data_IF_630160429154
#
_entry.id   IF_630160429154
#
_cell.length_a   1.000
_cell.length_b   1.000
_cell.length_c   1.000
_cell.angle_alpha   90.00
_cell.angle_beta   90.00
_cell.angle_gamma   90.00
#
_symmetry.space_group_name_H-M   'P 1'
#
loop_
_entity.id
_entity.type
_entity.pdbx_description
1 polymer ?
#
# COMPACT_ATOMS: atom_id res chain seq x y z
N UNK A 1 3.28 3.46 24.12
CA UNK A 1 3.44 3.40 22.50
C UNK A 1 2.33 2.82 22.02
N UNK A 2 0.91 3.21 21.98
CA UNK A 2 0.06 2.41 21.15
C UNK A 2 0.12 2.32 19.79
N UNK A 3 0.64 0.89 19.63
CA UNK A 3 0.23 0.29 18.52
C UNK A 3 -0.93 0.50 18.20
N UNK A 4 -0.98 1.47 16.53
CA UNK A 4 -2.33 1.85 15.99
C UNK A 4 -2.61 0.39 15.44
N UNK A 5 -3.71 -0.17 15.43
CA UNK A 5 -4.34 -1.34 14.72
C UNK A 5 -4.54 -0.85 13.81
N UNK A 6 -3.75 -0.87 12.32
CA UNK A 6 -4.22 -0.39 11.42
C UNK A 6 -5.29 -1.82 10.67
N UNK A 7 -5.69 -3.02 11.21
CA UNK A 7 -6.67 -4.11 10.92
C UNK A 7 -8.03 -3.48 10.75
N UNK A 8 -8.25 -2.65 11.34
CA UNK A 8 -9.86 -1.79 11.42
C UNK A 8 -10.35 -1.01 10.09
N UNK A 9 -9.17 -0.52 10.21
CA UNK A 9 -8.95 0.51 8.40
C UNK A 9 -9.30 -0.57 7.00
N UNK A 10 -10.66 -0.11 6.03
CA UNK A 10 -10.79 -0.58 5.21
C UNK A 10 -10.07 0.16 4.24
N UNK A 11 -8.85 -0.15 3.45
CA UNK A 11 -7.78 0.57 2.34
C UNK A 11 -8.12 -0.10 1.47
N UNK A 12 -8.80 -1.04 1.35
CA UNK A 12 -9.39 -1.57 -0.12
C UNK A 12 -10.06 -0.92 -1.17
N UNK A 13 -9.40 -0.54 -2.25
CA UNK A 13 -9.93 0.87 -3.06
C UNK A 13 -10.13 -0.41 -4.61
N UNK A 14 -11.66 -0.08 -5.11
CA UNK A 14 -11.55 -1.18 -6.29
C UNK A 14 -10.83 -0.62 -7.53
N UNK A 15 -10.13 -1.83 -8.01
CA UNK A 15 -8.90 -1.76 -8.71
C UNK A 15 -7.62 -1.81 -8.45
N UNK A 16 -7.36 -1.48 -6.92
CA UNK A 16 -5.87 -1.58 -5.51
C UNK A 16 -6.03 -2.76 -4.91
N UNK A 17 -4.64 -3.11 -5.26
CA UNK A 17 -4.77 -4.02 -4.04
C UNK A 17 -4.41 -3.78 -2.91
N UNK A 18 -4.42 -3.30 -1.29
CA UNK A 18 -3.75 -3.12 -0.28
C UNK A 18 -3.76 -3.89 0.83
N UNK A 19 -2.45 -3.92 0.93
CA UNK A 19 -2.33 -5.18 2.54
C UNK A 19 -1.23 -4.21 3.59
N UNK A 20 -1.23 -4.58 4.70
CA UNK A 20 -1.24 -3.95 5.50
C UNK A 20 0.62 -5.11 6.04
N UNK A 21 1.49 -4.52 6.55
CA UNK A 21 2.39 -5.45 6.51
C UNK A 21 3.40 -4.39 7.26
N UNK A 22 3.74 -5.27 8.64
CA UNK A 22 4.93 -4.04 9.94
C UNK A 22 4.16 -3.13 9.51
N UNK A 23 2.67 -2.65 10.00
CA UNK A 23 1.98 -1.19 9.92
C UNK A 23 2.79 -0.10 8.73
N UNK A 24 2.93 -0.71 8.05
CA UNK A 24 2.77 -0.19 6.45
C UNK A 24 1.97 -0.51 5.49
N UNK A 25 1.24 0.48 4.84
CA UNK A 25 0.44 -0.14 3.86
C UNK A 25 0.81 -0.04 2.36
N UNK A 26 0.89 -0.99 1.68
CA UNK A 26 0.86 -1.83 0.41
C UNK A 26 0.23 -1.25 -0.14
N UNK A 27 0.25 -0.77 -1.94
CA UNK A 27 -0.61 -0.17 -2.57
C UNK A 27 -0.35 -1.26 -3.79
N UNK A 28 -1.16 -1.60 -4.60
CA UNK A 28 -0.89 -2.32 -5.88
C UNK A 28 -2.14 -2.06 -6.99
N UNK A 29 -1.71 -1.82 -7.53
CA UNK A 29 -2.82 -1.68 -9.32
C UNK A 29 -3.60 -3.41 -9.23
N UNK A 30 -4.73 -3.60 -9.27
CA UNK A 30 -5.01 -5.00 -9.39
C UNK A 30 -5.00 -5.44 -11.21
N UNK A 31 -4.10 -6.63 -11.13
CA UNK A 31 -3.39 -7.38 -12.15
C UNK A 31 -2.04 -6.69 -13.09
N UNK A 32 -1.96 -5.83 -12.15
CA UNK A 32 -0.54 -5.55 -11.77
C UNK A 32 1.19 -6.90 -11.82
N UNK A 33 2.15 -6.58 -12.41
CA UNK A 33 3.30 -7.57 -12.56
C UNK A 33 3.35 -7.27 -11.67
N UNK A 34 3.88 -6.66 -10.39
CA UNK A 34 4.24 -6.01 -8.63
C UNK A 34 3.84 -6.44 -8.32
N UNK A 35 2.39 -6.85 -7.85
CA UNK A 35 1.54 -7.46 -7.08
C UNK A 35 1.72 -9.08 -7.22
N UNK A 36 1.98 -9.73 -7.85
CA UNK A 36 2.63 -10.94 -8.54
C UNK A 36 4.39 -11.43 -7.72
N UNK A 37 5.10 -10.48 -7.34
CA UNK A 37 6.21 -10.25 -7.42
C UNK A 37 6.27 -9.76 -5.43
N UNK A 38 5.61 -9.04 -5.22
CA UNK A 38 5.04 -8.83 -3.82
C UNK A 38 4.16 -10.39 -3.20
N UNK A 39 3.79 -11.42 -4.12
CA UNK A 39 3.25 -11.95 -3.11
C UNK A 39 4.22 -13.38 -3.27
N UNK A 40 4.88 -13.69 -4.10
CA UNK A 40 6.16 -13.99 -3.44
C UNK A 40 7.14 -14.13 -3.17
N UNK A 41 8.17 -12.80 -3.09
CA UNK A 41 8.95 -12.25 -2.06
C UNK A 41 8.58 -11.83 -0.64
N UNK A 42 7.31 -11.17 -1.04
CA UNK A 42 7.18 -10.12 0.47
C UNK A 42 7.17 -8.98 0.45
N UNK A 43 8.30 -8.52 -0.41
CA UNK A 43 8.55 -6.82 -1.00
C UNK A 43 8.82 -6.98 -2.07
N UNK A 44 9.24 -5.56 -2.42
CA UNK A 44 9.28 -5.43 -4.01
C UNK A 44 11.12 -5.06 -3.85
N UNK A 45 11.52 -5.19 -5.16
CA UNK A 45 13.10 -4.66 -5.66
C UNK A 45 12.74 -3.46 -5.31
N UNK A 46 12.07 -2.63 -6.65
CA UNK A 46 11.48 -1.34 -6.69
C UNK A 46 10.14 -1.29 -6.28
N UNK A 47 9.99 -0.55 -5.08
CA UNK A 47 8.97 0.44 -4.77
C UNK A 47 9.48 1.65 -4.19
N UNK A 48 8.26 2.73 -4.21
CA UNK A 48 8.28 4.14 -3.43
C UNK A 48 7.69 3.71 -2.12
N UNK A 49 8.38 4.31 -1.56
CA UNK A 49 7.70 4.57 0.22
C UNK A 49 7.86 6.11 0.60
N UNK A 50 6.52 6.45 0.88
CA UNK A 50 5.94 7.24 1.15
C UNK A 50 5.39 7.04 3.09
N UNK A 51 6.29 8.13 3.87
CA UNK A 51 6.10 8.11 5.40
C UNK A 51 5.00 8.88 5.63
N UNK A 52 4.23 8.73 6.12
CA UNK A 52 2.51 9.58 6.34
C UNK A 52 1.92 9.65 5.54
N UNK A 53 2.05 9.43 3.93
CA UNK A 53 1.31 9.48 2.74
C UNK A 53 0.15 9.06 3.01
N UNK A 54 -0.22 7.26 3.35
CA UNK A 54 -1.40 6.91 3.88
C UNK A 54 -2.53 7.33 4.43
N UNK A 55 -3.74 6.93 4.68
CA UNK A 55 -4.43 7.48 5.39
C UNK A 55 -4.38 6.51 7.01
N UNK A 56 -4.64 8.00 7.76
CA UNK A 56 -4.59 7.96 9.09
C UNK A 56 -3.01 8.15 9.52
N UNK A 57 -2.01 8.45 8.28
CA UNK A 57 -0.50 9.01 8.87
C UNK A 57 0.07 7.45 8.87
N UNK A 58 -0.38 6.47 7.77
CA UNK A 58 0.23 4.84 8.14
C UNK A 58 1.23 5.43 6.35
N UNK A 59 2.43 4.58 6.87
CA UNK A 59 3.08 4.56 5.62
C UNK A 59 3.06 3.70 5.09
N UNK A 60 2.72 4.55 3.34
CA UNK A 60 2.47 4.36 2.26
C UNK A 60 3.49 3.63 1.43
N UNK A 61 3.25 2.53 0.45
CA UNK A 61 4.23 2.03 0.09
C UNK A 61 3.58 1.24 -1.26
N UNK A 62 4.16 1.59 -2.49
CA UNK A 62 4.01 1.15 -3.88
C UNK A 62 4.92 1.04 -4.81
N UNK A 63 4.93 0.27 -5.98
CA UNK A 63 5.86 -0.08 -7.14
C UNK A 63 6.18 1.14 -7.91
N UNK A 64 5.28 2.07 -7.83
CA UNK A 64 5.54 3.74 -8.33
C UNK A 64 4.86 4.95 -7.46
N UNK A 65 5.30 6.27 -8.01
CA UNK A 65 4.50 7.01 -7.23
C UNK A 65 3.31 7.36 -8.13
N UNK A 66 2.89 7.16 -8.99
CA UNK A 66 1.77 7.36 -9.79
C UNK A 66 -0.04 6.40 -9.32
N UNK A 67 0.63 4.96 -8.81
CA UNK A 67 0.00 3.91 -7.83
C UNK A 67 -0.30 4.74 -6.64
N UNK A 68 0.52 5.63 -5.88
CA UNK A 68 0.12 6.48 -4.55
C UNK A 68 -0.62 7.45 -4.94
N UNK A 69 -0.56 8.13 -6.10
CA UNK A 69 -1.31 9.73 -6.51
C UNK A 69 -2.72 9.03 -6.70
N UNK A 70 -2.66 7.94 -7.70
CA UNK A 70 -3.91 7.57 -8.06
C UNK A 70 -4.69 6.64 -6.97
N UNK A 71 -4.35 6.14 -6.04
CA UNK A 71 -4.78 5.32 -4.68
C UNK A 71 -5.74 6.67 -4.09
N UNK A 72 -4.79 7.77 -4.01
CA UNK A 72 -5.17 9.03 -2.72
C UNK A 72 -6.38 9.75 -3.56
N UNK A 73 -6.14 10.00 -4.88
CA UNK A 73 -6.80 10.25 -6.11
C UNK A 73 -8.46 9.32 -5.68
N UNK A 74 -8.50 7.92 -5.99
CA UNK A 74 -9.87 7.28 -5.86
C UNK A 74 -10.13 7.37 -4.13
N UNK A 75 -11.03 8.31 -3.79
CA UNK A 75 -12.02 8.59 -2.66
C UNK A 75 -12.89 7.49 -2.03
#
# INVERSE_FOLDING_TARGET
MVQRDYSKYDFSRPGFVTKVVDNRLWVFKEGDKEYDKFIKDGELAKHVTLPGAGPEGITLKAPDKATIDEYLATK
#
